data_IF_027487929359
#
_entry.id   IF_027487929359
#
_cell.length_a   1.000
_cell.length_b   1.000
_cell.length_c   1.000
_cell.angle_alpha   90.00
_cell.angle_beta   90.00
_cell.angle_gamma   90.00
#
_symmetry.space_group_name_H-M   'P 1'
#
loop_
_entity.id
_entity.type
_entity.pdbx_description
1 polymer ?
#
# COMPACT_ATOMS: atom_id res chain seq x y z
N UNK A 1 -10.41 -46.55 -0.15
CA UNK A 1 -9.31 -45.69 -0.85
C UNK A 1 -10.21 -44.42 -1.04
N UNK A 2 -11.45 -44.47 -1.85
CA UNK A 2 -12.29 -43.26 -2.11
C UNK A 2 -13.12 -42.48 -0.99
N UNK A 3 -13.14 -43.11 0.76
CA UNK A 3 -13.62 -42.69 1.46
C UNK A 3 -11.97 -41.62 1.63
N UNK A 4 -11.16 -42.48 2.02
CA UNK A 4 -9.84 -41.98 2.92
C UNK A 4 -9.66 -40.35 2.03
N UNK A 5 -9.50 -40.49 0.60
CA UNK A 5 -8.76 -39.58 -0.39
C UNK A 5 -10.17 -38.34 -0.11
N UNK A 6 -11.45 -38.66 0.25
CA UNK A 6 -12.63 -37.69 0.24
C UNK A 6 -12.12 -36.62 1.87
N UNK A 7 -12.02 -37.64 2.47
CA UNK A 7 -11.22 -37.15 4.22
C UNK A 7 -10.60 -36.56 4.26
N UNK A 8 -9.64 -36.46 3.78
CA UNK A 8 -7.85 -35.94 3.44
C UNK A 8 -8.72 -34.61 2.42
N UNK A 9 -8.93 -34.62 1.52
CA UNK A 9 -9.08 -33.40 0.94
C UNK A 9 -10.16 -31.90 1.84
N UNK A 10 -11.22 -33.07 2.26
CA UNK A 10 -11.70 -31.63 3.36
C UNK A 10 -11.36 -31.56 4.15
N UNK A 11 -9.80 -32.41 5.02
CA UNK A 11 -8.66 -32.07 5.82
C UNK A 11 -8.51 -30.08 5.66
N UNK A 12 -7.88 -30.99 4.32
CA UNK A 12 -7.23 -29.57 3.78
C UNK A 12 -7.95 -28.81 3.19
N UNK A 13 -9.37 -28.75 3.21
CA UNK A 13 -9.74 -27.64 2.69
C UNK A 13 -10.30 -27.10 4.20
N UNK A 14 -10.43 -27.41 5.47
CA UNK A 14 -10.52 -27.08 6.48
C UNK A 14 -9.69 -26.29 6.98
N UNK A 15 -8.54 -26.61 6.49
CA UNK A 15 -7.04 -26.06 7.24
C UNK A 15 -7.12 -24.91 6.52
N UNK A 16 -7.58 -24.84 4.82
CA UNK A 16 -7.64 -23.72 3.90
C UNK A 16 -8.70 -22.66 4.59
N UNK A 17 -9.77 -23.12 4.99
CA UNK A 17 -11.16 -22.46 5.78
C UNK A 17 -10.13 -21.40 7.33
N UNK A 18 -9.73 -22.41 8.11
CA UNK A 18 -8.47 -22.21 9.45
C UNK A 18 -8.04 -21.04 8.76
N UNK A 19 -6.92 -20.51 7.89
CA UNK A 19 -6.15 -19.79 7.44
C UNK A 19 -6.90 -18.79 6.73
N UNK A 20 -7.99 -18.87 6.40
CA UNK A 20 -8.54 -17.60 5.28
C UNK A 20 -9.45 -17.12 7.08
N UNK A 21 -9.98 -17.63 7.87
CA UNK A 21 -10.93 -17.12 9.36
C UNK A 21 -9.41 -16.33 10.28
N UNK A 22 -8.52 -17.04 9.83
CA UNK A 22 -7.61 -16.25 11.04
C UNK A 22 -6.88 -15.38 9.88
N UNK A 23 -6.60 -14.91 8.77
CA UNK A 23 -6.65 -13.42 8.15
C UNK A 23 -7.52 -12.67 8.21
N UNK A 24 -8.60 -12.94 8.74
CA UNK A 24 -9.68 -12.12 8.76
C UNK A 24 -9.28 -11.61 10.25
N UNK A 25 -8.65 -11.72 11.22
CA UNK A 25 -8.90 -11.68 12.71
C UNK A 25 -7.11 -10.47 12.38
N UNK A 26 -6.42 -10.81 11.63
CA UNK A 26 -5.38 -9.89 11.25
C UNK A 26 -5.61 -8.26 10.88
N UNK A 27 -6.83 -7.84 10.38
CA UNK A 27 -7.32 -6.88 10.48
C UNK A 27 -7.66 -6.32 12.02
N UNK A 28 -7.82 -7.34 13.31
CA UNK A 28 -8.54 -6.30 14.45
C UNK A 28 -7.10 -6.71 15.49
N UNK A 29 -6.49 -7.60 14.98
CA UNK A 29 -5.55 -7.90 16.47
C UNK A 29 -4.13 -6.98 15.94
N UNK A 30 -4.00 -6.34 17.35
CA UNK A 30 -2.65 -5.30 17.09
C UNK A 30 -1.55 -6.78 17.11
N UNK A 31 -0.68 -6.51 15.59
CA UNK A 31 0.77 -7.64 15.99
C UNK A 31 1.27 -6.96 17.22
N UNK A 32 1.49 -6.12 17.80
CA UNK A 32 1.83 -5.59 18.75
C UNK A 32 1.76 -6.29 20.03
N UNK A 33 0.84 -6.91 20.64
CA UNK A 33 0.33 -7.66 21.46
C UNK A 33 0.34 -8.73 20.53
N UNK A 34 -0.30 -9.66 19.58
CA UNK A 34 0.27 -10.87 19.09
C UNK A 34 0.14 -10.96 17.29
N UNK A 35 1.53 -11.21 17.05
CA UNK A 35 1.59 -10.85 15.43
C UNK A 35 1.72 -12.11 14.88
N UNK A 36 0.58 -13.49 15.19
CA UNK A 36 0.57 -14.65 14.50
C UNK A 36 -0.46 -14.58 13.67
N UNK A 37 -1.70 -13.48 13.56
CA UNK A 37 -2.49 -13.24 12.78
C UNK A 37 -2.01 -12.36 11.52
N UNK A 38 -1.24 -11.38 11.99
CA UNK A 38 -0.88 -10.91 10.79
C UNK A 38 0.08 -11.35 9.72
N UNK A 39 0.55 -12.43 10.01
CA UNK A 39 1.57 -13.39 9.01
C UNK A 39 0.24 -14.19 8.09
N UNK A 40 -1.31 -14.35 8.66
CA UNK A 40 -2.23 -14.73 7.97
C UNK A 40 -2.87 -14.28 7.37
N UNK A 41 -2.57 -12.73 7.55
CA UNK A 41 -2.78 -11.65 6.83
C UNK A 41 -2.31 -11.34 5.24
N UNK A 42 -1.08 -11.16 5.85
CA UNK A 42 -0.30 -11.32 4.38
C UNK A 42 0.31 -12.51 3.90
N UNK A 43 -0.82 -13.51 4.32
CA UNK A 43 -0.76 -14.85 3.29
C UNK A 43 -2.02 -14.90 2.54
N UNK A 44 -3.30 -13.83 3.25
CA UNK A 44 -4.25 -13.80 2.75
C UNK A 44 -4.78 -14.47 1.31
N UNK A 45 -3.86 -13.44 0.06
CA UNK A 45 -4.41 -13.98 -1.49
C UNK A 45 -4.22 -15.44 -1.52
N UNK A 46 -3.46 -16.35 -1.08
CA UNK A 46 -3.26 -17.55 -1.37
C UNK A 46 -4.13 -18.60 -0.52
N UNK A 47 -4.30 -18.13 0.48
CA UNK A 47 -5.54 -18.96 1.61
C UNK A 47 -7.37 -18.85 0.70
N UNK A 48 -7.55 -17.54 0.20
CA UNK A 48 -8.52 -17.16 -0.56
C UNK A 48 -8.08 -18.24 -1.75
N UNK A 49 -7.42 -17.91 -2.53
CA UNK A 49 -7.31 -19.41 -3.90
C UNK A 49 -7.22 -20.47 -3.72
N UNK A 50 -6.70 -20.88 -2.43
CA UNK A 50 -7.54 -22.26 -1.89
C UNK A 50 -8.36 -22.51 -2.09
N UNK A 51 -9.13 -22.04 -1.30
CA UNK A 51 -10.58 -21.80 -1.13
C UNK A 51 -11.72 -21.97 -2.32
N UNK A 52 -10.89 -21.19 -3.18
CA UNK A 52 -11.78 -20.83 -4.29
C UNK A 52 -11.56 -22.51 -5.61
N UNK A 53 -10.69 -22.88 -5.25
CA UNK A 53 -9.75 -24.14 -6.06
C UNK A 53 -11.03 -25.20 -5.16
N UNK A 54 -10.84 -25.45 -3.71
CA UNK A 54 -12.04 -26.09 -3.38
C UNK A 54 -13.28 -25.80 -3.25
N UNK A 55 -13.34 -24.90 -3.40
CA UNK A 55 -14.79 -24.70 -4.47
C UNK A 55 -15.43 -25.52 -5.77
N UNK A 56 -14.65 -25.21 -6.84
CA UNK A 56 -14.53 -25.94 -7.87
C UNK A 56 -14.25 -27.30 -7.70
N UNK A 57 -13.73 -27.78 -6.91
CA UNK A 57 -13.26 -28.95 -6.51
C UNK A 57 -14.26 -29.94 -6.32
N UNK A 58 -15.00 -29.01 -5.20
CA UNK A 58 -16.20 -30.32 -4.31
C UNK A 58 -17.41 -29.89 -5.66
N UNK A 59 -17.63 -28.74 -6.43
CA UNK A 59 -18.64 -28.93 -7.54
C UNK A 59 -18.82 -29.88 -8.15
N UNK A 60 -17.31 -30.59 -8.40
CA UNK A 60 -17.46 -31.79 -9.12
C UNK A 60 -17.65 -32.91 -8.30
N UNK A 61 -17.26 -33.08 -6.90
CA UNK A 61 -17.20 -34.22 -6.76
C UNK A 61 -17.94 -34.67 -5.44
N UNK A 62 -18.33 -33.66 -4.69
CA UNK A 62 -19.53 -33.20 -3.82
C UNK A 62 -20.25 -32.11 -3.21
N UNK A 63 -20.92 -31.54 -4.07
CA UNK A 63 -21.45 -29.98 -3.93
C UNK A 63 -21.94 -29.63 -2.38
N UNK A 64 -21.83 -30.26 -1.57
CA UNK A 64 -22.69 -29.66 -0.25
C UNK A 64 -21.26 -28.98 0.39
N UNK A 65 -20.50 -29.15 0.14
CA UNK A 65 -18.73 -28.94 0.69
C UNK A 65 -18.02 -28.03 0.32
N UNK A 66 -18.35 -27.57 -0.75
CA UNK A 66 -18.22 -26.32 -2.28
C UNK A 66 -18.61 -25.03 -0.78
N UNK A 67 -20.19 -25.28 -0.22
CA UNK A 67 -20.73 -24.50 0.51
C UNK A 67 -19.71 -23.54 2.02
N UNK A 68 -18.95 -24.36 2.23
CA UNK A 68 -17.94 -24.33 3.54
C UNK A 68 -16.55 -23.34 3.25
N UNK A 69 -16.50 -23.84 1.95
CA UNK A 69 -15.81 -22.48 1.69
C UNK A 69 -16.04 -21.24 1.21
N UNK A 70 -17.07 -21.45 0.09
CA UNK A 70 -18.02 -19.89 -0.41
C UNK A 70 -18.98 -19.41 0.78
N UNK A 71 -19.06 -19.60 1.80
CA UNK A 71 -19.60 -19.36 2.78
C UNK A 71 -18.46 -18.44 3.71
N UNK A 72 -17.31 -19.34 3.78
CA UNK A 72 -16.05 -18.86 4.33
C UNK A 72 -15.69 -17.59 3.61
N UNK A 73 -15.46 -17.43 2.26
CA UNK A 73 -15.09 -15.91 1.11
C UNK A 73 -16.34 -15.06 1.79
N UNK A 74 -17.67 -15.27 1.53
CA UNK A 74 -18.83 -14.40 1.69
C UNK A 74 -18.67 -14.20 2.94
N UNK A 75 -18.39 -14.35 3.90
CA UNK A 75 -18.37 -13.52 5.10
C UNK A 75 -17.33 -12.75 5.39
N UNK A 76 -15.94 -12.98 4.51
CA UNK A 76 -15.25 -11.78 4.65
C UNK A 76 -14.69 -11.07 3.05
N UNK A 77 -15.67 -11.08 2.17
CA UNK A 77 -16.25 -10.34 1.43
C UNK A 77 -15.75 -9.09 1.11
N UNK A 78 -15.92 -8.30 1.84
CA UNK A 78 -15.38 -6.94 2.19
C UNK A 78 -13.49 -6.99 2.10
N UNK A 79 -13.30 -8.20 2.59
CA UNK A 79 -11.37 -7.79 1.84
C UNK A 79 -11.01 -8.11 0.74
N UNK A 80 -11.97 -9.15 0.25
CA UNK A 80 -11.69 -9.78 -1.53
C UNK A 80 -12.08 -7.69 -2.14
N UNK A 81 -12.81 -7.19 -1.78
CA UNK A 81 -13.34 -6.14 -2.75
C UNK A 81 -11.64 -5.06 -2.53
N UNK A 82 -10.93 -4.92 -1.37
CA UNK A 82 -9.80 -3.73 -1.38
C UNK A 82 -8.79 -4.50 -2.14
N UNK A 83 -8.35 -5.74 -2.69
CA UNK A 83 -7.65 -6.70 -4.00
C UNK A 83 -8.18 -6.12 -5.20
N UNK A 84 -9.71 -6.55 -5.40
CA UNK A 84 -10.01 -6.59 -6.79
C UNK A 84 -11.17 -5.50 -6.52
N UNK A 85 -11.31 -4.77 -8.03
CA UNK A 85 -12.70 -4.07 -8.10
C UNK A 85 -12.95 -4.66 -9.99
N UNK A 86 -14.24 -4.40 -9.79
CA UNK A 86 -15.11 -4.84 -10.83
C UNK A 86 -15.24 -4.22 -12.39
N UNK A 87 -15.71 -2.87 -11.63
CA UNK A 87 -15.94 -1.13 -11.98
C UNK A 87 -15.17 -0.33 -10.88
N UNK A 88 -14.86 0.48 -11.84
CA UNK A 88 -14.69 2.08 -10.71
C UNK A 88 -15.59 3.46 -11.03
N UNK A 89 -15.81 4.25 -10.31
CA UNK A 89 -16.73 5.48 -10.05
C UNK A 89 -15.81 6.06 -11.36
N UNK A 90 -16.09 6.78 -12.54
CA UNK A 90 -15.38 7.29 -13.64
C UNK A 90 -15.75 8.74 -13.80
N UNK A 91 -14.75 9.89 -13.81
CA UNK A 91 -15.63 10.90 -14.38
C UNK A 91 -14.70 11.92 -15.24
N UNK A 92 -15.41 12.64 -15.99
CA UNK A 92 -14.98 13.88 -16.71
C UNK A 92 -14.61 14.61 -16.23
N UNK A 93 -15.12 15.57 -15.04
CA UNK A 93 -15.11 16.96 -14.68
C UNK A 93 -13.63 17.26 -13.97
N UNK A 94 -13.42 18.52 -13.92
CA UNK A 94 -12.37 18.91 -13.26
C UNK A 94 -12.22 18.80 -11.81
N UNK A 95 -11.07 18.23 -11.15
CA UNK A 95 -10.79 18.17 -9.97
C UNK A 95 -9.28 17.80 -9.47
N UNK A 96 -8.81 17.57 -8.10
CA UNK A 96 -7.72 17.67 -8.11
C UNK A 96 -6.80 16.73 -8.91
N UNK A 97 -5.90 16.77 -9.55
CA UNK A 97 -4.89 15.35 -9.89
C UNK A 97 -4.19 15.03 -9.00
N UNK A 98 -4.45 14.12 -8.46
CA UNK A 98 -3.80 13.01 -7.17
C UNK A 98 -2.60 12.22 -7.75
N UNK A 99 -1.44 12.26 -7.16
CA UNK A 99 -0.15 11.22 -7.53
C UNK A 99 0.41 11.10 -5.97
N UNK A 100 0.66 9.83 -6.32
CA UNK A 100 1.40 8.79 -5.23
C UNK A 100 2.14 7.78 -5.82
N UNK A 101 3.74 8.18 -5.52
CA UNK A 101 4.64 7.41 -5.91
C UNK A 101 6.05 7.21 -5.46
N UNK A 102 6.19 6.03 -5.10
CA UNK A 102 7.71 5.53 -4.21
C UNK A 102 8.19 5.49 -5.33
N UNK A 103 9.48 6.63 -5.39
CA UNK A 103 10.74 6.36 -6.68
C UNK A 103 11.99 5.34 -6.52
N UNK A 104 11.94 4.61 -4.92
CA UNK A 104 13.41 4.04 -4.80
C UNK A 104 14.25 5.00 -4.77
N UNK A 105 14.33 6.12 -4.55
CA UNK A 105 15.90 6.69 -4.37
C UNK A 105 16.79 6.82 -5.86
N UNK A 106 15.68 6.85 -6.97
CA UNK A 106 15.81 6.81 -8.08
C UNK A 106 16.64 5.58 -8.89
N UNK A 107 16.45 4.35 -8.60
CA UNK A 107 16.45 3.22 -8.98
C UNK A 107 15.35 2.47 -9.10
N UNK A 108 15.29 1.44 -10.80
CA UNK A 108 14.23 1.34 -10.97
C UNK A 108 14.96 0.26 -12.13
N UNK A 109 14.91 0.50 -13.09
CA UNK A 109 15.72 -0.20 -14.30
C UNK A 109 17.49 -1.06 -14.00
N UNK A 110 17.20 -2.09 -14.03
CA UNK A 110 18.68 -2.24 -13.51
C UNK A 110 19.85 -2.05 -14.80
N UNK A 111 19.81 -1.97 -15.66
CA UNK A 111 20.90 -0.90 -16.72
C UNK A 111 20.83 0.27 -16.94
N UNK A 112 20.13 1.35 -16.10
CA UNK A 112 19.96 2.85 -16.34
C UNK A 112 20.70 3.54 -14.81
N UNK A 113 21.50 4.29 -15.33
CA UNK A 113 22.03 5.31 -14.27
C UNK A 113 20.80 5.78 -13.22
N UNK A 114 21.43 6.24 -12.18
CA UNK A 114 19.60 6.79 -11.04
C UNK A 114 19.65 8.11 -11.79
N UNK A 115 20.53 8.57 -12.99
CA UNK A 115 20.14 10.26 -12.92
C UNK A 115 19.42 10.27 -14.93
N UNK A 116 19.37 8.91 -15.20
CA UNK A 116 18.56 8.77 -16.49
C UNK A 116 17.01 8.28 -15.88
N UNK A 117 16.68 7.36 -14.72
CA UNK A 117 15.63 6.63 -14.04
C UNK A 117 14.76 7.85 -13.46
N UNK A 118 15.85 8.91 -12.84
CA UNK A 118 15.18 10.23 -11.95
C UNK A 118 14.50 11.09 -13.15
N UNK A 119 15.11 10.91 -14.42
CA UNK A 119 14.68 12.31 -15.69
C UNK A 119 13.25 11.36 -16.70
N UNK A 120 13.18 10.17 -16.64
CA UNK A 120 12.40 9.27 -16.95
C UNK A 120 11.16 9.86 -16.13
N UNK A 121 11.02 9.78 -14.65
CA UNK A 121 10.17 9.68 -13.40
C UNK A 121 9.47 11.23 -13.72
N UNK A 122 10.65 12.32 -13.92
CA UNK A 122 10.37 13.72 -13.90
C UNK A 122 9.73 13.79 -15.45
N UNK A 123 9.59 13.29 -16.21
CA UNK A 123 9.24 13.42 -17.62
C UNK A 123 7.73 12.84 -17.75
N UNK A 124 7.66 11.37 -17.31
CA UNK A 124 6.19 11.14 -17.03
C UNK A 124 5.32 11.64 -16.00
N UNK A 125 6.00 12.54 -14.96
CA UNK A 125 5.14 13.21 -13.52
C UNK A 125 4.88 14.44 -14.76
N UNK A 126 5.87 14.98 -15.47
CA UNK A 126 5.42 15.95 -16.48
C UNK A 126 4.51 15.66 -17.14
N UNK A 127 4.02 14.81 -18.12
CA UNK A 127 3.29 14.68 -19.03
C UNK A 127 1.64 14.82 -18.06
N UNK A 128 1.96 14.09 -16.95
CA UNK A 128 0.43 13.23 -16.24
C UNK A 128 0.10 14.91 -15.41
N UNK A 129 1.20 16.31 -15.40
CA UNK A 129 0.76 17.27 -14.84
C UNK A 129 0.05 17.40 -13.73
N UNK A 130 0.15 16.69 -12.35
CA UNK A 130 -0.77 16.76 -11.34
C UNK A 130 -0.70 17.65 -10.57
N UNK A 131 -1.59 17.84 -9.62
CA UNK A 131 -2.04 19.11 -9.09
C UNK A 131 -1.42 18.56 -7.23
N UNK A 132 -1.61 17.72 -7.21
CA UNK A 132 -0.84 17.26 -5.90
C UNK A 132 -0.14 15.79 -6.26
N UNK A 133 1.33 15.72 -5.57
CA UNK A 133 2.24 14.23 -5.98
C UNK A 133 3.02 14.51 -4.60
N UNK A 134 2.93 13.19 -3.97
CA UNK A 134 3.57 12.86 -2.82
C UNK A 134 4.70 11.59 -3.35
N UNK A 135 5.55 11.88 -3.30
CA UNK A 135 7.07 11.04 -3.75
C UNK A 135 7.51 10.34 -2.10
N UNK A 136 8.10 9.29 -1.94
CA UNK A 136 8.23 8.59 -0.96
C UNK A 136 9.91 7.62 -1.62
N UNK A 137 10.76 7.45 -0.46
CA UNK A 137 12.59 7.87 -1.00
C UNK A 137 12.93 8.44 -2.14
N UNK A 138 12.67 9.94 -1.77
CA UNK A 138 13.64 10.87 -2.78
C UNK A 138 14.91 10.96 -2.21
N UNK A 139 16.07 10.56 -2.28
CA UNK A 139 16.91 11.20 -2.64
C UNK A 139 17.77 12.34 -3.10
N UNK A 140 17.73 13.23 -2.66
CA UNK A 140 17.14 15.01 -3.20
C UNK A 140 19.26 15.40 -3.26
N UNK A 141 19.79 14.41 -2.36
CA UNK A 141 21.50 14.81 -2.11
C UNK A 141 22.24 14.67 -3.26
N UNK A 142 21.45 13.64 -3.98
CA UNK A 142 22.42 12.96 -5.53
C UNK A 142 21.65 13.68 -6.87
N UNK A 143 20.25 14.07 -6.83
CA UNK A 143 19.71 14.23 -7.52
C UNK A 143 18.70 16.01 -7.77
N UNK A 144 19.63 17.02 -8.25
CA UNK A 144 19.23 18.36 -8.14
C UNK A 144 18.09 18.96 -9.48
N UNK A 145 17.61 17.71 -10.44
CA UNK A 145 17.02 17.39 -11.14
C UNK A 145 15.37 17.74 -10.69
N UNK A 146 14.95 17.80 -9.37
CA UNK A 146 14.04 17.57 -8.68
C UNK A 146 13.42 19.18 -7.64
N UNK A 147 12.88 19.93 -7.69
CA UNK A 147 13.03 21.30 -7.19
C UNK A 147 12.68 20.75 -5.60
N UNK A 148 13.56 21.33 -5.22
CA UNK A 148 13.63 21.19 -3.33
C UNK A 148 13.34 22.46 -2.46
N UNK A 149 13.27 24.01 -3.38
CA UNK A 149 12.66 24.78 -3.04
C UNK A 149 11.42 25.06 -3.99
N UNK A 150 10.67 25.98 -4.23
CA UNK A 150 9.51 27.08 -4.47
C UNK A 150 10.11 27.79 -5.61
N UNK A 151 10.26 27.69 -6.83
CA UNK A 151 10.51 28.51 -7.93
C UNK A 151 10.31 30.04 -7.73
N UNK A 152 11.12 31.19 -7.31
CA UNK A 152 10.07 32.07 -8.05
C UNK A 152 9.65 32.34 -9.05
N UNK A 153 10.31 31.75 -9.92
CA UNK A 153 10.15 31.80 -10.98
C UNK A 153 8.50 31.49 -11.80
N UNK A 154 7.47 32.28 -12.44
CA UNK A 154 6.15 31.64 -12.56
C UNK A 154 6.09 30.53 -13.84
N UNK A 155 7.50 30.01 -14.64
CA UNK A 155 7.26 29.39 -15.67
C UNK A 155 7.55 28.06 -15.21
N UNK A 156 7.66 27.49 -14.23
CA UNK A 156 8.21 25.78 -13.82
C UNK A 156 6.68 25.10 -13.75
N UNK A 157 6.24 24.65 -14.60
CA UNK A 157 4.77 24.06 -15.06
C UNK A 157 4.33 23.26 -14.09
N UNK A 158 5.20 22.49 -13.07
CA UNK A 158 4.91 21.30 -12.65
C UNK A 158 4.85 21.10 -11.08
N UNK A 159 5.29 22.27 -10.33
CA UNK A 159 4.96 21.89 -8.95
C UNK A 159 5.26 23.78 -8.07
N UNK A 160 4.22 24.68 -8.14
CA UNK A 160 4.75 25.63 -7.57
C UNK A 160 4.76 25.89 -6.08
N UNK A 161 4.84 24.90 -5.16
CA UNK A 161 4.85 24.66 -3.60
C UNK A 161 5.32 23.20 -3.43
N UNK A 162 6.38 23.01 -2.06
CA UNK A 162 7.16 21.94 -2.24
C UNK A 162 7.43 21.76 -0.74
N UNK A 163 7.09 20.63 -0.13
CA UNK A 163 7.57 20.48 1.46
C UNK A 163 8.44 19.02 1.04
N UNK A 164 9.21 19.69 1.37
CA UNK A 164 10.67 18.59 1.26
C UNK A 164 10.74 18.07 3.22
N UNK A 165 11.14 16.76 3.22
CA UNK A 165 11.63 16.43 4.77
C UNK A 165 12.51 17.19 4.94
N UNK A 166 13.19 17.21 6.39
CA UNK A 166 14.15 17.51 6.78
C UNK A 166 15.33 16.13 7.05
N UNK A 167 14.65 15.60 7.44
CA UNK A 167 15.54 14.25 7.37
C UNK A 167 15.58 13.41 5.68
N UNK A 168 15.50 13.98 4.70
CA UNK A 168 15.07 13.74 3.47
C UNK A 168 14.15 12.37 3.23
N UNK A 169 14.25 11.76 2.22
CA UNK A 169 13.46 10.88 1.45
C UNK A 169 12.04 10.85 1.36
N UNK A 170 11.51 11.57 2.04
CA UNK A 170 9.70 12.18 1.38
C UNK A 170 9.79 13.77 0.70
N UNK A 171 8.90 13.81 -0.18
CA UNK A 171 8.41 15.12 -1.11
C UNK A 171 7.12 15.27 -1.06
N UNK A 172 6.38 16.05 -1.10
CA UNK A 172 5.08 16.42 -1.09
C UNK A 172 5.25 17.94 -2.01
N UNK A 173 4.68 17.79 -3.62
CA UNK A 173 4.49 18.66 -4.38
C UNK A 173 3.23 19.39 -4.23
N UNK A 174 3.01 20.71 -4.65
CA UNK A 174 1.39 20.87 -4.68
C UNK A 174 1.64 22.63 -6.14
N UNK A 175 0.25 22.38 -6.94
CA UNK A 175 -0.30 23.50 -6.85
C UNK A 175 -0.22 24.50 -6.47
N UNK A 176 -1.30 23.96 -5.10
CA UNK A 176 -1.80 24.70 -3.96
C UNK A 176 -0.98 25.64 -3.32
N UNK A 177 -1.31 26.96 -2.00
CA UNK A 177 -0.31 27.29 -1.02
C UNK A 177 -0.28 26.22 -0.24
N UNK A 178 1.04 25.88 0.34
CA UNK A 178 1.42 25.27 1.29
C UNK A 178 1.19 26.42 2.26
N UNK A 179 0.42 26.09 2.92
CA UNK A 179 -0.20 27.58 4.35
C UNK A 179 0.60 26.71 6.06
N UNK A 180 0.77 25.21 6.11
CA UNK A 180 1.62 24.98 7.63
C UNK A 180 2.26 23.52 6.76
N UNK A 181 3.32 22.98 7.52
CA UNK A 181 4.19 22.02 6.93
C UNK A 181 4.44 21.55 8.56
N UNK A 182 4.68 20.00 8.48
CA UNK A 182 4.83 19.43 9.45
C UNK A 182 5.54 18.36 9.81
N UNK A 183 5.82 17.44 10.40
CA UNK A 183 6.64 16.37 10.45
C UNK A 183 6.47 15.44 11.55
N UNK A 184 6.01 13.97 11.29
CA UNK A 184 5.92 13.55 12.35
C UNK A 184 6.95 12.07 11.82
N UNK A 185 7.86 11.97 13.06
CA UNK A 185 9.32 11.27 13.05
C UNK A 185 9.39 9.67 14.12
N UNK A 186 9.43 9.12 13.79
CA UNK A 186 9.47 7.76 14.79
C UNK A 186 11.02 7.67 14.99
N UNK A 187 11.08 6.87 16.22
CA UNK A 187 12.34 6.64 17.02
C UNK A 187 12.81 5.66 16.67
N UNK A 188 14.17 5.97 16.13
CA UNK A 188 15.18 5.10 15.36
C UNK A 188 14.72 4.66 13.99
N UNK A 189 13.98 5.32 13.31
CA UNK A 189 13.74 5.09 11.96
C UNK A 189 13.34 6.09 11.39
N UNK A 190 14.11 6.09 9.81
CA UNK A 190 13.93 6.73 8.79
C UNK A 190 12.57 6.48 8.13
N UNK A 191 11.47 6.20 8.51
CA UNK A 191 10.34 6.40 8.13
C UNK A 191 9.61 7.20 9.06
N UNK A 192 8.22 8.01 8.53
CA UNK A 192 8.19 8.98 8.51
C UNK A 192 7.20 9.50 7.88
N UNK A 193 5.61 10.76 8.62
CA UNK A 193 5.01 11.39 7.85
C UNK A 193 5.00 13.02 7.91
N UNK A 194 4.92 13.03 6.47
CA UNK A 194 4.91 14.90 6.12
C UNK A 194 3.14 15.83 6.08
N UNK A 195 3.42 16.02 6.77
CA UNK A 195 1.88 16.88 6.85
C UNK A 195 2.30 18.11 6.02
N UNK A 196 0.99 18.69 5.49
CA UNK A 196 0.80 19.66 4.62
C UNK A 196 -0.73 20.34 4.79
N UNK A 197 -0.73 21.39 5.14
CA UNK A 197 -2.18 22.21 4.82
C UNK A 197 -2.04 22.84 3.39
N UNK A 198 -2.89 22.60 3.01
CA UNK A 198 -2.90 23.16 1.42
C UNK A 198 -4.08 23.85 0.96
N UNK A 199 -4.41 25.29 1.26
CA UNK A 199 -5.36 25.91 0.42
C UNK A 199 -5.78 25.86 -0.61
N UNK A 200 -6.95 25.31 -0.87
CA UNK A 200 -7.46 24.94 -2.10
C UNK A 200 -8.86 25.81 -2.14
N UNK A 201 -9.17 26.90 -2.69
CA UNK A 201 -9.63 27.67 -3.00
C UNK A 201 -10.08 28.59 -1.77
N UNK A 202 -11.38 28.25 -0.69
CA UNK A 202 -11.32 29.01 0.39
C UNK A 202 -11.27 28.24 1.42
N UNK A 203 -11.25 26.93 1.39
CA UNK A 203 -10.59 26.12 2.23
C UNK A 203 -9.64 25.46 2.48
N UNK A 204 -9.05 24.71 3.31
CA UNK A 204 -8.00 23.94 3.72
C UNK A 204 -8.36 22.51 3.64
N UNK A 205 -7.30 21.36 2.75
CA UNK A 205 -6.82 20.09 3.13
C UNK A 205 -5.52 20.07 3.34
N UNK A 206 -6.02 18.72 4.63
CA UNK A 206 -4.54 18.44 5.33
C UNK A 206 -3.63 17.28 4.23
N UNK A 207 -2.79 17.10 4.30
CA UNK A 207 -2.27 16.07 2.89
C UNK A 207 -0.99 15.19 3.79
N UNK A 208 -1.66 14.31 4.15
CA UNK A 208 -0.50 13.29 4.97
C UNK A 208 0.50 12.56 3.65
N UNK A 209 1.69 12.44 3.66
CA UNK A 209 2.37 11.94 2.67
C UNK A 209 3.17 10.70 3.72
N UNK A 210 3.24 9.56 3.22
CA UNK A 210 3.65 8.53 4.45
C UNK A 210 4.38 8.22 3.71
N UNK A 211 5.21 7.23 4.55
CA UNK A 211 5.75 5.87 4.08
C UNK A 211 6.40 4.95 5.12
N UNK A 212 5.55 4.27 5.79
CA UNK A 212 5.52 3.29 6.57
C UNK A 212 6.64 2.48 6.84
N UNK A 213 6.94 1.26 8.01
CA UNK A 213 8.44 0.28 8.00
C UNK A 213 8.00 -0.61 7.13
N UNK A 214 8.82 -0.65 6.14
CA UNK A 214 8.89 -2.22 5.89
C UNK A 214 9.56 -2.91 6.30
N UNK A 215 9.74 -4.09 5.32
CA UNK A 215 10.71 -5.73 5.57
C UNK A 215 11.89 -5.40 5.93
N UNK A 216 12.57 -4.63 5.21
CA UNK A 216 13.97 -4.81 5.17
C UNK A 216 14.62 -5.95 4.66
N UNK A 217 13.96 -6.92 3.82
CA UNK A 217 14.97 -7.48 3.09
C UNK A 217 15.87 -7.44 2.38
N UNK A 218 17.00 -7.61 2.43
CA UNK A 218 18.14 -7.86 1.46
C UNK A 218 17.92 -8.77 0.35
N UNK A 219 18.64 -8.34 -0.84
CA UNK A 219 19.21 -9.63 -1.74
C UNK A 219 19.58 -10.69 -1.16
N UNK A 220 19.93 -10.68 -0.23
CA UNK A 220 20.65 -12.15 0.53
C UNK A 220 19.55 -12.82 1.33
N UNK A 221 18.75 -11.94 1.94
CA UNK A 221 17.63 -12.97 2.39
C UNK A 221 16.32 -13.25 1.89
N UNK A 222 16.33 -12.35 0.50
CA UNK A 222 15.54 -12.88 -0.60
C UNK A 222 15.80 -14.67 -1.07
N UNK A 223 17.35 -14.17 -1.52
CA UNK A 223 17.83 -15.51 -2.44
C UNK A 223 18.36 -16.51 -1.28
N UNK A 224 18.17 -16.00 0.20
CA UNK A 224 18.12 -17.09 1.50
C UNK A 224 16.76 -18.18 1.54
N UNK A 225 16.06 -17.57 0.89
CA UNK A 225 14.44 -18.33 1.15
C UNK A 225 13.74 -18.97 -0.28
N UNK A 226 14.83 -18.54 -1.33
CA UNK A 226 14.98 -19.84 -2.45
C UNK A 226 15.72 -20.74 -2.72
N UNK A 227 17.19 -20.72 -1.82
CA UNK A 227 18.10 -22.11 -1.30
C UNK A 227 17.21 -22.81 -0.65
N UNK A 228 16.11 -22.40 0.15
CA UNK A 228 15.09 -23.67 1.22
C UNK A 228 15.53 -24.88 0.59
N UNK A 229 15.80 -25.93 1.43
CA UNK A 229 15.98 -27.60 0.98
C UNK A 229 15.96 -28.62 2.29
N UNK A 230 15.29 -29.24 1.59
CA UNK A 230 14.70 -30.51 2.60
C UNK A 230 15.82 -31.48 3.19
N UNK A 231 16.54 -31.40 2.28
CA UNK A 231 18.26 -32.09 2.86
C UNK A 231 19.06 -31.99 4.07
N UNK A 232 18.89 -30.24 4.07
CA UNK A 232 20.01 -29.25 5.07
C UNK A 232 18.63 -28.59 5.87
N UNK A 233 17.83 -29.75 6.98
CA UNK A 233 16.79 -28.54 7.35
C UNK A 233 16.90 -28.15 9.00
N UNK A 234 18.24 -28.03 9.58
CA UNK A 234 18.37 -27.51 10.25
C UNK A 234 18.75 -25.90 9.80
N UNK A 235 19.45 -25.61 8.99
CA UNK A 235 19.80 -24.82 7.75
C UNK A 235 18.54 -23.89 7.66
N UNK A 236 17.67 -24.81 7.05
CA UNK A 236 16.31 -24.05 6.55
C UNK A 236 15.39 -23.69 7.62
N UNK A 237 15.35 -24.05 8.63
CA UNK A 237 14.58 -23.77 10.05
C UNK A 237 15.17 -22.91 10.29
N UNK A 238 16.69 -22.44 10.04
CA UNK A 238 17.28 -21.17 10.94
C UNK A 238 16.85 -19.67 9.76
N UNK A 239 16.98 -20.30 8.62
CA UNK A 239 16.48 -19.05 7.48
C UNK A 239 15.26 -18.71 8.11
N UNK A 240 14.04 -20.24 7.74
CA UNK A 240 12.81 -19.34 8.47
C UNK A 240 12.71 -18.68 9.31
N UNK A 241 13.26 -19.19 10.68
CA UNK A 241 13.05 -18.44 11.65
C UNK A 241 13.22 -17.24 11.52
N UNK A 242 14.54 -16.57 11.06
CA UNK A 242 15.33 -15.68 10.83
C UNK A 242 14.00 -14.00 9.96
N UNK A 243 13.62 -14.74 9.06
CA UNK A 243 12.76 -14.23 7.94
C UNK A 243 11.39 -14.31 8.86
N UNK A 244 10.80 -14.94 9.40
CA UNK A 244 9.63 -14.77 10.50
C UNK A 244 9.86 -14.06 11.62
N UNK A 245 11.43 -13.76 12.49
CA UNK A 245 11.27 -12.28 13.25
C UNK A 245 11.28 -11.20 12.86
N UNK A 246 12.49 -11.12 11.41
CA UNK A 246 12.11 -9.76 10.72
C UNK A 246 10.50 -9.21 10.00
N UNK A 247 9.85 -10.05 9.58
CA UNK A 247 8.58 -10.07 9.43
C UNK A 247 7.68 -9.70 10.58
N UNK A 248 7.56 -10.05 11.96
CA UNK A 248 7.47 -10.12 13.37
C UNK A 248 7.95 -8.49 13.47
N UNK A 249 9.25 -8.04 13.66
CA UNK A 249 9.73 -7.08 14.01
C UNK A 249 8.99 -5.94 13.05
N UNK A 250 8.44 -5.84 11.63
CA UNK A 250 8.31 -5.07 10.82
C UNK A 250 6.60 -4.57 11.28
N UNK A 251 6.01 -5.81 11.41
CA UNK A 251 4.79 -5.34 11.77
C UNK A 251 4.13 -4.63 12.90
N UNK A 252 4.74 -5.18 14.37
CA UNK A 252 5.18 -4.44 15.27
C UNK A 252 5.70 -2.90 15.11
N UNK A 253 6.39 -3.24 14.58
CA UNK A 253 6.67 -1.15 14.77
C UNK A 253 5.82 -0.47 13.66
N UNK A 254 5.43 -1.12 12.32
CA UNK A 254 4.35 -0.53 11.49
C UNK A 254 2.86 -0.36 12.44
N UNK A 255 2.80 -1.18 13.30
CA UNK A 255 1.53 -1.27 14.15
C UNK A 255 1.60 0.57 14.93
N UNK A 256 3.16 0.86 15.56
CA UNK A 256 3.08 2.52 16.78
C UNK A 256 3.14 3.37 15.41
N UNK A 257 3.20 2.93 13.59
CA UNK A 257 3.65 4.49 13.17
C UNK A 257 1.79 4.59 12.50
N UNK A 258 1.37 3.53 12.43
CA UNK A 258 -0.37 3.26 12.09
C UNK A 258 -1.03 4.28 12.78
N UNK A 259 -1.05 3.68 13.89
CA UNK A 259 -1.74 4.23 15.46
C UNK A 259 -1.27 5.68 15.37
N UNK A 260 -0.57 5.84 15.36
CA UNK A 260 0.16 7.42 15.29
C UNK A 260 -0.13 7.96 14.11
N UNK A 261 -0.48 7.82 13.04
CA UNK A 261 -0.56 8.67 11.71
C UNK A 261 -2.47 8.58 12.00
N UNK A 262 -3.41 8.00 12.39
CA UNK A 262 -4.37 7.40 12.79
C UNK A 262 -5.08 8.79 13.84
N UNK A 263 -3.95 8.35 15.11
CA UNK A 263 -4.52 9.64 16.00
C UNK A 263 -4.21 11.22 15.06
N UNK A 264 -3.13 11.39 14.26
CA UNK A 264 -2.81 12.91 13.45
C UNK A 264 -4.08 13.37 12.71
N UNK A 265 -4.31 11.61 12.41
CA UNK A 265 -6.01 11.91 10.84
C UNK A 265 -7.14 12.56 12.26
N UNK A 266 -7.18 12.00 13.15
CA UNK A 266 -8.56 12.10 13.92
C UNK A 266 -8.48 13.42 14.41
N UNK A 267 -7.27 13.96 14.60
CA UNK A 267 -6.87 15.50 15.45
C UNK A 267 -6.66 16.24 14.28
N UNK A 268 -6.95 16.41 13.22
CA UNK A 268 -6.98 17.20 12.07
C UNK A 268 -7.93 17.88 12.36
N UNK A 269 -8.29 19.03 12.02
CA UNK A 269 -9.79 20.41 12.22
C UNK A 269 -9.92 20.47 10.87
N UNK A 270 -9.32 19.87 9.76
CA UNK A 270 -9.27 19.69 8.26
C UNK A 270 -9.76 18.19 7.49
N UNK A 271 -10.21 18.50 6.88
CA UNK A 271 -10.93 17.26 5.80
C UNK A 271 -9.25 16.41 5.67
N UNK A 272 -8.77 15.59 5.03
CA UNK A 272 -7.92 14.71 4.97
C UNK A 272 -7.60 14.32 4.13
N UNK A 273 -6.39 13.98 3.24
CA UNK A 273 -6.08 13.12 2.15
C UNK A 273 -4.45 12.51 2.87
N UNK A 274 -4.67 11.53 2.10
CA UNK A 274 -3.09 10.36 2.61
C UNK A 274 -3.28 9.76 1.71
N UNK A 275 -1.71 9.76 1.49
CA UNK A 275 -0.64 9.13 0.49
C UNK A 275 0.21 8.47 0.74
N UNK A 276 0.58 7.29 0.13
CA UNK A 276 2.11 6.51 0.50
C UNK A 276 1.91 5.32 0.78
N UNK A 277 3.20 4.45 0.93
CA UNK A 277 3.60 3.07 0.89
C UNK A 277 3.38 2.92 1.94
N UNK A 278 2.06 2.19 2.85
CA UNK A 278 2.03 1.74 3.80
C UNK A 278 2.92 0.55 4.36
N UNK A 279 3.38 -0.37 2.86
CA UNK A 279 4.42 -1.16 3.05
C UNK A 279 3.60 -2.79 3.79
N UNK A 280 2.33 -2.72 3.55
CA UNK A 280 1.21 -3.83 4.59
C UNK A 280 -0.05 -3.90 3.24
N UNK A 281 -0.37 -5.00 3.45
CA UNK A 281 -1.41 -5.58 2.18
C UNK A 281 -3.27 -5.30 2.84
N UNK A 282 -3.62 -4.85 2.06
CA UNK A 282 -5.43 -4.78 2.45
C UNK A 282 -5.91 -5.41 3.97
N UNK A 283 -5.46 -6.83 4.07
CA UNK A 283 -5.47 -7.47 4.99
C UNK A 283 -4.83 -7.51 6.24
N UNK A 284 -4.78 -6.42 6.36
CA UNK A 284 -3.41 -5.91 8.04
C UNK A 284 -3.87 -4.92 8.85
N UNK A 285 -3.49 -5.05 9.84
CA UNK A 285 -4.02 -4.02 11.32
C UNK A 285 -3.44 -2.62 10.28
N UNK A 286 -2.68 -2.39 10.14
CA UNK A 286 -2.28 -1.18 9.34
C UNK A 286 -3.23 -0.63 8.72
N UNK A 287 -3.63 -1.62 7.43
CA UNK A 287 -4.57 -0.76 6.80
C UNK A 287 -5.84 -0.83 7.19
N UNK A 288 -6.55 -1.18 8.27
CA UNK A 288 -7.69 -1.03 8.86
C UNK A 288 -7.66 -0.05 10.28
N UNK A 289 -6.29 -0.08 10.45
CA UNK A 289 -6.08 1.27 11.48
C UNK A 289 -6.53 2.94 10.78
N UNK A 290 -5.38 2.58 9.85
CA UNK A 290 -5.36 4.16 8.90
C UNK A 290 -6.49 4.38 8.35
N UNK A 291 -7.39 3.22 7.61
CA UNK A 291 -8.49 3.51 6.83
C UNK A 291 -9.99 3.92 7.36
N UNK A 292 -9.74 4.16 9.00
CA UNK A 292 -11.20 4.40 9.53
C UNK A 292 -11.33 5.55 9.27
N UNK A 293 -12.87 5.63 9.21
CA UNK A 293 -13.55 6.99 8.83
C UNK A 293 -12.97 7.80 7.19
N UNK A 294 -12.01 7.00 6.44
CA UNK A 294 -11.65 7.07 5.54
C UNK A 294 -12.37 6.54 4.15
N UNK A 295 -12.41 7.27 3.24
CA UNK A 295 -12.39 5.92 1.51
C UNK A 295 -11.34 6.10 1.30
N UNK A 296 -11.05 4.82 0.82
CA UNK A 296 -10.18 4.10 -0.04
C UNK A 296 -10.36 4.34 -1.46
N UNK A 297 -9.29 5.62 -2.15
CA UNK A 297 -10.13 5.49 -3.91
C UNK A 297 -9.62 4.58 -4.64
N UNK A 298 -9.00 3.13 -4.32
CA UNK A 298 -9.05 2.12 -4.99
C UNK A 298 -10.04 1.32 -4.84
N UNK A 299 -11.10 1.13 -3.99
CA UNK A 299 -11.96 0.84 -3.21
C UNK A 299 -13.34 1.44 -4.35
N UNK A 300 -13.55 2.99 -4.77
CA UNK A 300 -14.16 3.64 -4.63
C UNK A 300 -13.92 3.65 -6.51
N UNK A 301 -12.81 3.92 -6.83
CA UNK A 301 -12.83 4.32 -8.31
C UNK A 301 -12.02 3.64 -9.17
N UNK A 302 -10.78 2.00 -8.71
CA UNK A 302 -10.27 1.32 -8.79
C UNK A 302 -10.90 0.26 -9.98
N UNK A 303 -10.48 0.13 -10.86
CA UNK A 303 -10.18 -1.51 -11.42
C UNK A 303 -9.78 -2.41 -11.74
N UNK A 304 -9.70 -3.63 -11.86
CA UNK A 304 -9.27 -4.86 -11.95
C UNK A 304 -8.47 -5.17 -10.25
N UNK A 305 -7.15 -5.64 -10.53
CA UNK A 305 -6.02 -6.10 -9.32
C UNK A 305 -5.17 -4.99 -8.93
N UNK A 306 -5.38 -4.64 -8.06
CA UNK A 306 -4.53 -3.21 -7.40
C UNK A 306 -3.59 -3.06 -6.70
N UNK A 307 -2.50 -4.10 -7.75
CA UNK A 307 -1.39 -4.51 -7.19
C UNK A 307 -0.42 -3.43 -7.33
N UNK A 308 0.58 -2.71 -6.29
CA UNK A 308 1.27 -1.77 -6.39
C UNK A 308 2.92 -1.95 -6.85
N UNK A 309 3.12 -3.37 -6.13
CA UNK A 309 4.84 -3.36 -6.09
C UNK A 309 5.03 -4.64 -6.77
N UNK A 310 6.07 -4.51 -7.77
CA UNK A 310 6.65 -4.90 -8.48
C UNK A 310 8.50 -5.61 -8.35
N UNK A 311 8.74 -5.84 -6.94
CA UNK A 311 9.84 -6.08 -6.27
C UNK A 311 9.94 -7.78 -6.22
N UNK A 312 10.97 -8.20 -5.49
CA UNK A 312 11.07 -9.57 -5.90
C UNK A 312 10.53 -10.46 -4.59
N UNK A 313 9.01 -9.99 -3.63
CA UNK A 313 7.96 -10.89 -3.14
C UNK A 313 6.87 -10.85 -4.46
N UNK A 314 6.07 -11.11 -3.52
CA UNK A 314 4.46 -11.59 -4.36
C UNK A 314 3.70 -10.32 -4.54
N UNK A 315 3.75 -9.77 -5.88
CA UNK A 315 3.20 -8.30 -5.88
C UNK A 315 1.65 -7.99 -5.25
N UNK A 316 1.95 -7.02 -4.26
CA UNK A 316 0.86 -7.03 -3.29
C UNK A 316 0.58 -5.40 -3.35
N UNK A 317 -0.88 -5.18 -3.13
CA UNK A 317 -1.07 -3.76 -3.20
C UNK A 317 -0.65 -3.20 -1.78
N UNK A 318 0.53 -2.33 -2.00
CA UNK A 318 0.58 -1.86 -0.68
C UNK A 318 0.79 -0.04 -0.54
N UNK A 319 0.94 0.30 -2.01
CA UNK A 319 0.32 1.81 -1.67
C UNK A 319 -0.99 2.46 -1.97
N UNK A 320 -1.14 3.38 -0.99
CA UNK A 320 -2.78 3.56 -0.95
C UNK A 320 -2.68 5.26 -0.96
N UNK A 321 -4.06 5.39 -1.77
CA UNK A 321 -4.73 7.23 -1.62
C UNK A 321 -6.03 6.78 -0.68
N UNK A 322 -5.97 7.35 0.47
CA UNK A 322 -7.46 7.52 1.02
C UNK A 322 -7.53 9.33 1.60
N UNK A 323 -8.96 9.63 1.72
CA UNK A 323 -9.55 10.73 1.86
C UNK A 323 -10.86 10.59 2.62
N UNK A 324 -11.09 11.69 2.93
CA UNK A 324 -12.11 11.86 4.39
C UNK A 324 -13.57 11.68 3.15
N UNK A 325 -14.39 11.28 3.87
CA UNK A 325 -16.27 11.73 3.26
C UNK A 325 -16.62 12.69 2.27
N UNK A 326 -15.44 13.99 2.63
CA UNK A 326 -16.37 15.26 1.77
C UNK A 326 -15.33 15.12 0.91
N UNK A 327 -14.90 14.54 0.19
CA UNK A 327 -14.55 14.06 -1.14
C UNK A 327 -14.62 12.89 -1.63
N UNK A 328 -15.38 12.94 -3.12
CA UNK A 328 -14.93 11.65 -3.98
C UNK A 328 -14.20 11.08 -4.48
N UNK A 329 -13.41 10.35 -5.00
CA UNK A 329 -12.42 9.73 -5.90
C UNK A 329 -12.79 8.98 -7.26
N UNK A 330 -12.54 9.30 -8.04
CA UNK A 330 -12.96 9.48 -9.57
C UNK A 330 -11.31 8.81 -9.79
N UNK A 331 -11.63 8.00 -11.05
CA UNK A 331 -10.53 7.69 -12.34
C UNK A 331 -9.04 7.02 -11.35
N UNK A 332 -9.01 5.89 -10.44
CA UNK A 332 -8.73 5.77 -9.68
C UNK A 332 -7.40 4.48 -10.88
N UNK A 333 -6.07 4.83 -10.66
CA UNK A 333 -5.13 4.37 -12.06
C UNK A 333 -3.80 4.07 -11.53
N UNK A 334 -3.47 2.98 -11.87
CA UNK A 334 -2.20 2.38 -11.54
C UNK A 334 -1.22 2.10 -12.92
N UNK A 335 -0.40 3.47 -13.01
CA UNK A 335 0.07 3.67 -13.85
C UNK A 335 1.20 2.55 -14.52
N UNK A 336 1.72 1.69 -15.13
CA UNK A 336 2.27 0.34 -15.18
C UNK A 336 3.56 0.61 -15.85
N UNK A 337 4.21 1.58 -15.77
CA UNK A 337 5.65 2.01 -15.79
C UNK A 337 6.88 1.30 -14.50
N UNK A 338 7.54 0.64 -15.19
CA UNK A 338 9.06 -0.05 -14.50
C UNK A 338 10.09 1.03 -14.13
N UNK A 339 10.09 2.15 -13.45
CA UNK A 339 11.12 3.24 -13.62
C UNK A 339 11.13 2.78 -11.92
N UNK A 340 10.51 2.23 -11.24
CA UNK A 340 10.77 2.46 -9.72
C UNK A 340 10.13 0.36 -9.72
N UNK A 341 10.45 0.36 -8.24
CA UNK A 341 10.07 -1.13 -7.70
C UNK A 341 8.68 -1.15 -7.27
N UNK A 342 7.72 0.40 -7.39
CA UNK A 342 6.97 0.33 -7.16
C UNK A 342 5.66 1.23 -8.26
N UNK A 343 4.39 0.89 -8.71
CA UNK A 343 3.80 1.68 -9.39
C UNK A 343 3.36 3.13 -9.45
N UNK A 344 3.66 4.03 -9.44
CA UNK A 344 2.59 5.29 -9.54
C UNK A 344 1.14 5.13 -9.29
N UNK A 345 0.54 5.35 -8.38
CA UNK A 345 -0.96 5.05 -8.05
C UNK A 345 -1.65 7.06 -8.35
N UNK A 346 -2.56 6.95 -8.71
CA UNK A 346 -3.70 8.56 -8.75
C UNK A 346 -5.19 7.82 -8.81
N UNK A 347 -5.82 9.66 -8.66
CA UNK A 347 -7.01 9.67 -8.50
C UNK A 347 -7.24 11.46 -9.02
N UNK A 348 -8.54 11.12 -9.73
CA UNK A 348 -8.96 12.63 -9.67
C UNK A 348 -9.67 13.00 -7.66
N UNK A 349 -10.00 13.76 -7.30
CA UNK A 349 -10.63 14.39 -6.32
C UNK A 349 -11.60 15.19 -6.63
N UNK A 350 -13.03 15.00 -5.86
CA UNK A 350 -13.58 16.24 -6.41
C UNK A 350 -14.54 16.10 -4.97
N UNK A 351 -14.69 17.34 -4.46
CA UNK A 351 -15.36 18.06 -2.72
C UNK A 351 -16.90 17.75 -3.00
N UNK A 352 -17.45 17.72 -2.52
CA UNK A 352 -18.57 17.20 -2.15
C UNK A 352 -19.68 18.03 -1.93
N UNK A 353 -20.40 18.93 -2.93
CA UNK A 353 -21.45 19.50 -2.96
C UNK A 353 -22.04 19.37 -1.42
N UNK A 354 -22.27 20.58 -1.16
CA UNK A 354 -22.81 20.17 0.95
C UNK A 354 -24.44 20.19 0.51
#
# INVERSE_FOLDING_TARGET
MKKFFRNSFLLFNLLAIAGLLISYLAVKVSPASWSVPAFFGLAYPYFLLANILFILFWLFVKTPFALLSFLTIALGYNHLTRYFQFSGSETKDDGIQLYSYNVKNFYGEEDLQRKEVAAHILNFLKEKQPDILCLQEVNLYKQKSFPTRPKKDKESPFFRYVHVSKKGGQTSYSRYPIIHKDEAHFEGSSNMILISDLKIDDDTLRLFNCHLQSYYFSDADIKSLDSLSFNNQEESYQKVKYTGSKLKQAFIKRTVQAETLHQLISQSPHPVVICGDFNDTPVSYTYHTVTQGLVDAFVQSGTGIGNTYLGKLPSFRIDYILHSPEYNSFNFHIDKVAYSDHYPISCVLIKNDQ
#
